data_IF_431977240874
#
_entry.id   IF_431977240874
#
_cell.length_a   1.000
_cell.length_b   1.000
_cell.length_c   1.000
_cell.angle_alpha   90.00
_cell.angle_beta   90.00
_cell.angle_gamma   90.00
#
_symmetry.space_group_name_H-M   'P 1'
#
loop_
_entity.id
_entity.type
_entity.pdbx_description
1 polymer ?
#
# COMPACT_ATOMS: atom_id res chain seq x y z
N UNK A 1 -6.36 -71.36 12.36
CA UNK A 1 -5.29 -71.60 11.12
C UNK A 1 -5.90 -71.52 10.12
N UNK A 2 -4.95 -71.14 9.21
CA UNK A 2 -4.75 -70.95 7.95
C UNK A 2 -5.81 -69.91 6.97
N UNK A 3 -5.11 -68.68 6.98
CA UNK A 3 -5.07 -67.79 6.10
C UNK A 3 -5.37 -68.26 4.31
N UNK A 4 -5.94 -67.18 3.63
CA UNK A 4 -5.25 -66.31 2.40
C UNK A 4 -6.16 -65.81 1.96
N UNK A 5 -5.92 -64.38 1.51
CA UNK A 5 -5.59 -63.47 0.77
C UNK A 5 -6.80 -63.15 -0.52
N UNK A 6 -7.71 -62.28 -0.07
CA UNK A 6 -8.22 -61.55 -2.32
C UNK A 6 -7.70 -60.21 -1.31
N UNK A 7 -6.46 -59.70 -1.70
CA UNK A 7 -5.99 -58.38 -1.69
C UNK A 7 -6.81 -57.60 -3.03
N UNK A 8 -7.37 -56.42 -2.91
CA UNK A 8 -7.88 -56.32 -3.90
C UNK A 8 -6.94 -54.85 -4.04
N UNK A 9 -5.90 -54.57 -5.00
CA UNK A 9 -5.14 -53.65 -5.30
C UNK A 9 -6.09 -51.81 -6.13
N UNK A 10 -6.39 -51.77 -4.87
CA UNK A 10 -6.46 -50.10 -5.31
C UNK A 10 -5.09 -49.34 -5.89
N UNK A 11 -4.72 -49.21 -6.40
CA UNK A 11 -3.66 -48.50 -7.25
C UNK A 11 -3.89 -47.05 -6.40
N UNK A 12 -3.36 -46.62 -6.07
CA UNK A 12 -3.26 -45.34 -5.16
C UNK A 12 -2.07 -44.61 -6.46
N UNK A 13 -3.24 -43.81 -7.79
CA UNK A 13 -2.55 -42.79 -8.22
C UNK A 13 -2.40 -41.84 -7.53
N UNK A 14 -1.17 -41.39 -7.23
CA UNK A 14 -0.14 -40.31 -6.93
C UNK A 14 -0.90 -39.39 -7.70
N UNK A 15 -1.20 -37.94 -7.66
CA UNK A 15 -1.65 -37.11 -7.96
C UNK A 15 -0.70 -36.26 -8.42
N UNK A 16 0.24 -36.33 -9.28
CA UNK A 16 1.16 -35.89 -9.18
C UNK A 16 1.15 -34.47 -9.59
N UNK A 17 0.18 -33.51 -9.58
CA UNK A 17 -0.06 -32.16 -10.10
C UNK A 17 0.39 -31.02 -8.72
N UNK A 18 0.67 -30.09 -9.17
CA UNK A 18 1.63 -28.91 -8.77
C UNK A 18 0.56 -28.29 -7.71
N UNK A 19 -0.56 -28.16 -8.57
CA UNK A 19 -1.68 -27.40 -7.58
C UNK A 19 -2.10 -28.58 -6.36
N UNK A 20 -2.39 -29.75 -6.48
CA UNK A 20 -2.82 -30.54 -5.24
C UNK A 20 -2.12 -30.58 -4.00
N UNK A 21 -0.38 -30.50 -4.59
CA UNK A 21 0.63 -29.92 -3.50
C UNK A 21 0.38 -29.04 -2.50
N UNK A 22 0.07 -27.38 -3.48
CA UNK A 22 -0.36 -26.15 -3.33
C UNK A 22 -1.31 -26.13 -2.25
N UNK A 23 -2.40 -26.85 -2.94
CA UNK A 23 -3.51 -27.14 -2.10
C UNK A 23 -3.75 -27.96 -0.61
N UNK A 24 -3.16 -29.16 -0.82
CA UNK A 24 -2.79 -29.43 0.69
C UNK A 24 -1.43 -28.96 1.55
N UNK A 25 -0.89 -27.78 1.32
CA UNK A 25 -0.01 -27.05 1.67
C UNK A 25 -0.80 -25.97 2.50
N UNK A 26 -1.80 -25.40 2.01
CA UNK A 26 -2.67 -24.57 2.33
C UNK A 26 -3.72 -25.69 3.31
N UNK A 27 -4.12 -26.59 3.29
CA UNK A 27 -5.01 -27.37 4.11
C UNK A 27 -4.14 -27.65 5.70
N UNK A 28 -3.38 -27.70 5.36
CA UNK A 28 -2.17 -27.86 7.16
C UNK A 28 -2.02 -26.24 7.18
N UNK A 29 -1.68 -25.24 6.52
CA UNK A 29 -1.44 -24.03 7.08
C UNK A 29 -2.53 -23.45 7.76
N UNK A 30 -3.66 -23.69 7.87
CA UNK A 30 -5.76 -23.60 8.33
C UNK A 30 -5.55 -24.63 9.38
N UNK A 31 -4.92 -25.51 9.39
CA UNK A 31 -4.88 -26.52 10.57
C UNK A 31 -4.08 -25.42 11.85
N UNK A 32 -2.53 -25.38 11.22
CA UNK A 32 -1.54 -24.34 11.85
C UNK A 32 -2.33 -23.15 12.87
N UNK A 33 -2.99 -22.53 11.56
CA UNK A 33 -3.13 -21.11 12.44
C UNK A 33 -4.74 -21.49 13.04
N UNK A 34 -5.57 -22.49 13.03
CA UNK A 34 -6.60 -22.73 14.03
C UNK A 34 -6.22 -23.76 14.94
N UNK A 35 -4.90 -23.66 15.51
CA UNK A 35 -4.75 -24.14 16.76
C UNK A 35 -4.05 -22.59 17.34
N UNK A 36 -3.61 -21.71 16.66
CA UNK A 36 -2.91 -20.86 17.03
C UNK A 36 -4.09 -19.26 17.08
N UNK A 37 -5.55 -19.71 18.48
CA UNK A 37 -6.28 -19.25 18.85
C UNK A 37 -6.33 -18.26 18.49
N UNK A 38 -6.84 -17.10 17.54
CA UNK A 38 -6.90 -15.67 17.34
C UNK A 38 -8.16 -14.82 18.17
N UNK A 39 -7.85 -13.35 18.95
CA UNK A 39 -8.93 -13.23 19.98
C UNK A 39 -9.49 -12.16 19.24
N UNK A 40 -9.94 -11.33 17.83
CA UNK A 40 -10.39 -11.30 16.54
C UNK A 40 -11.52 -10.51 17.57
N UNK A 41 -11.03 -9.63 18.51
CA UNK A 41 -11.54 -8.73 18.70
C UNK A 41 -10.99 -8.59 20.46
N UNK A 42 -12.17 -7.81 21.12
CA UNK A 42 -11.56 -6.92 22.36
C UNK A 42 -11.01 -5.90 22.38
N UNK A 43 -10.62 -5.05 24.05
CA UNK A 43 -10.35 -3.51 23.76
C UNK A 43 -8.60 -3.87 23.63
N UNK A 44 -8.40 -4.79 23.81
CA UNK A 44 -6.68 -5.09 23.47
C UNK A 44 -6.25 -4.88 21.95
N UNK A 45 -7.24 -5.81 21.10
CA UNK A 45 -7.09 -6.07 19.36
C UNK A 45 -7.50 -4.68 18.81
N UNK A 46 -8.56 -4.11 19.61
CA UNK A 46 -8.85 -2.71 18.72
C UNK A 46 -8.19 -1.61 19.00
N UNK A 47 -7.18 -1.73 20.01
CA UNK A 47 -6.03 -0.65 20.71
C UNK A 47 -4.82 -0.84 19.95
N UNK A 48 -4.57 -2.63 19.31
CA UNK A 48 -3.73 -2.58 18.62
C UNK A 48 -4.33 -1.98 17.26
N UNK A 49 -5.15 -1.94 16.90
CA UNK A 49 -5.97 -0.98 15.34
C UNK A 49 -5.54 0.23 15.98
N UNK A 50 -6.11 1.11 16.51
CA UNK A 50 -6.11 2.21 17.03
C UNK A 50 -3.75 2.73 17.16
N UNK A 51 -3.44 1.89 17.76
CA UNK A 51 -2.10 1.87 17.57
C UNK A 51 -1.42 1.72 16.14
N UNK A 52 -2.08 1.20 14.92
CA UNK A 52 -1.39 0.90 13.85
C UNK A 52 -1.80 1.97 12.98
N UNK A 53 -2.67 2.90 13.04
CA UNK A 53 -3.84 4.13 12.73
C UNK A 53 -2.99 4.98 13.04
N UNK A 54 -2.82 4.90 14.15
CA UNK A 54 -2.00 6.07 14.48
C UNK A 54 -0.08 6.64 13.98
N UNK A 55 0.73 5.36 14.06
CA UNK A 55 1.48 4.69 13.46
C UNK A 55 1.46 4.98 11.52
N UNK A 56 0.51 5.22 10.90
CA UNK A 56 0.52 5.01 9.22
C UNK A 56 0.20 6.66 9.29
N UNK A 57 -0.99 7.49 10.28
CA UNK A 57 -1.09 8.94 10.01
C UNK A 57 -0.01 9.67 9.68
N UNK A 58 1.38 9.84 10.26
CA UNK A 58 2.58 9.93 10.10
C UNK A 58 3.42 9.45 8.87
N UNK A 59 3.10 8.18 8.78
CA UNK A 59 3.91 7.53 7.19
C UNK A 59 3.59 7.50 5.77
N UNK A 60 1.51 7.49 5.98
CA UNK A 60 1.37 7.72 4.63
C UNK A 60 0.58 9.22 3.96
N UNK A 61 0.62 9.90 5.48
CA UNK A 61 -0.04 11.53 5.05
C UNK A 61 1.20 12.25 4.85
N UNK A 62 2.36 11.49 5.14
CA UNK A 62 3.57 12.25 3.95
C UNK A 62 3.68 12.19 2.53
N UNK A 63 3.80 10.70 2.32
CA UNK A 63 3.64 10.19 1.38
C UNK A 63 2.41 11.05 0.24
N UNK A 64 1.03 11.52 1.01
CA UNK A 64 0.10 12.19 0.32
C UNK A 64 0.76 13.59 0.70
N UNK A 65 1.55 14.24 0.97
CA UNK A 65 1.80 15.25 1.61
C UNK A 65 2.83 15.89 0.72
N UNK A 66 3.46 14.74 -0.05
CA UNK A 66 4.53 15.66 -1.07
C UNK A 66 4.52 16.26 -2.24
N UNK A 67 3.49 16.46 -2.63
CA UNK A 67 3.09 17.25 -4.17
C UNK A 67 3.07 19.10 -3.37
N UNK A 68 2.84 19.10 -2.65
CA UNK A 68 2.51 20.34 -1.67
C UNK A 68 4.01 20.81 -1.29
N UNK A 69 4.60 20.26 -0.72
CA UNK A 69 6.21 20.09 -0.18
C UNK A 69 6.66 19.84 -1.65
N UNK A 70 7.02 19.77 -2.85
CA UNK A 70 7.45 20.23 -3.98
C UNK A 70 7.19 21.05 -4.40
N UNK A 71 6.14 21.73 -4.55
CA UNK A 71 5.41 22.78 -4.91
C UNK A 71 6.27 23.64 -4.45
N UNK A 72 6.27 23.90 -2.97
CA UNK A 72 7.11 24.93 -1.91
C UNK A 72 8.38 24.72 -2.36
N UNK A 73 9.25 23.99 -2.51
CA UNK A 73 10.82 23.88 -2.52
C UNK A 73 10.96 24.59 -3.87
N UNK A 74 10.29 24.09 -5.18
CA UNK A 74 10.19 24.33 -6.61
C UNK A 74 9.88 26.04 -6.44
N UNK A 75 9.57 26.67 -5.64
CA UNK A 75 9.29 28.20 -5.44
C UNK A 75 10.12 28.82 -4.74
N UNK A 76 10.46 28.27 -4.01
CA UNK A 76 11.18 29.04 -2.88
C UNK A 76 12.95 28.32 -2.73
N UNK A 77 13.15 27.51 -1.86
CA UNK A 77 14.61 27.14 -1.48
C UNK A 77 14.99 26.64 -2.58
N UNK A 78 14.71 25.74 -3.57
CA UNK A 78 15.59 24.95 -4.22
C UNK A 78 14.88 26.02 -5.98
N UNK A 79 14.36 26.81 -5.93
CA UNK A 79 14.02 27.20 -7.20
C UNK A 79 15.16 27.36 -8.38
N UNK A 80 16.50 26.96 -8.31
CA UNK A 80 17.12 27.16 -9.07
C UNK A 80 17.73 25.63 -9.77
N UNK A 81 16.81 24.91 -8.82
CA UNK A 81 16.83 23.12 -9.72
C UNK A 81 15.83 23.15 -10.19
N UNK A 82 15.95 22.06 -11.56
CA UNK A 82 14.84 21.87 -12.06
C UNK A 82 13.92 20.90 -11.59
N UNK A 83 12.07 21.09 -11.91
CA UNK A 83 11.20 20.10 -11.10
C UNK A 83 11.43 18.80 -11.17
N UNK A 84 12.18 18.34 -11.89
CA UNK A 84 13.16 16.92 -12.11
C UNK A 84 13.51 16.31 -10.67
N UNK A 85 14.55 17.44 -10.76
CA UNK A 85 15.53 17.17 -9.70
C UNK A 85 14.60 16.99 -7.75
N UNK A 86 13.91 17.99 -8.22
CA UNK A 86 13.06 18.41 -6.68
C UNK A 86 12.19 17.03 -6.81
N UNK A 87 11.72 16.81 -7.49
CA UNK A 87 10.79 14.98 -7.68
C UNK A 87 11.56 14.13 -6.81
N UNK A 88 12.88 13.91 -7.29
CA UNK A 88 13.98 13.20 -6.92
C UNK A 88 14.04 12.91 -5.17
N UNK A 89 13.24 13.89 -4.88
CA UNK A 89 13.51 13.96 -3.16
C UNK A 89 12.40 13.41 -2.49
N UNK A 90 11.48 13.26 -3.25
CA UNK A 90 9.96 13.00 -3.25
C UNK A 90 9.28 11.41 -3.11
N UNK A 91 10.55 11.16 -4.65
CA UNK A 91 10.50 9.80 -4.51
C UNK A 91 11.28 9.12 -4.16
N UNK A 92 12.32 9.47 -4.09
CA UNK A 92 13.41 8.49 -2.95
C UNK A 92 12.64 8.34 -1.54
N UNK A 93 11.85 9.60 -1.05
CA UNK A 93 10.93 9.16 0.10
C UNK A 93 10.18 7.70 0.42
N UNK A 94 9.11 7.73 -1.11
CA UNK A 94 8.52 6.55 -1.30
C UNK A 94 9.34 5.26 -1.54
N UNK A 95 10.41 5.28 -2.35
CA UNK A 95 11.03 4.31 -2.41
C UNK A 95 11.84 3.62 -1.17
N UNK A 96 12.00 4.47 -0.51
CA UNK A 96 12.62 3.65 1.18
C UNK A 96 11.35 3.79 1.53
N UNK A 97 10.24 3.80 1.79
CA UNK A 97 9.45 3.52 2.78
C UNK A 97 9.06 2.60 2.29
N UNK A 98 8.26 2.10 1.30
CA UNK A 98 8.30 0.46 0.70
C UNK A 98 9.44 -0.50 0.90
N UNK A 99 10.86 0.11 -0.13
CA UNK A 99 11.73 -0.75 0.08
C UNK A 99 12.73 -1.54 1.39
N UNK A 100 12.29 -0.08 2.23
CA UNK A 100 13.09 -0.83 3.81
C UNK A 100 11.83 -1.79 4.40
N UNK A 101 11.19 -2.31 4.08
CA UNK A 101 9.90 -3.28 4.15
C UNK A 101 11.15 -4.55 4.23
N UNK A 102 11.81 -4.80 3.06
CA UNK A 102 12.45 -6.11 3.12
C UNK A 102 13.48 -6.74 4.00
N UNK A 103 14.11 -5.42 5.27
CA UNK A 103 14.49 -5.75 6.20
C UNK A 103 14.00 -5.29 7.19
N UNK A 104 12.87 -4.39 7.43
CA UNK A 104 12.31 -4.21 8.63
C UNK A 104 11.13 -5.09 8.90
N UNK A 105 10.72 -6.09 8.13
CA UNK A 105 9.56 -7.79 8.34
C UNK A 105 10.45 -8.33 8.82
N UNK A 106 11.71 -8.84 8.36
CA UNK A 106 12.62 -10.04 8.68
C UNK A 106 12.95 -9.63 10.27
N UNK A 107 13.53 -8.27 10.28
CA UNK A 107 13.56 -7.95 11.73
C UNK A 107 12.66 -7.74 12.77
N UNK A 108 11.16 -7.94 12.46
CA UNK A 108 10.09 -7.61 13.37
C UNK A 108 9.66 -8.99 13.38
N UNK A 109 10.06 -9.87 12.73
CA UNK A 109 9.55 -11.78 13.00
C UNK A 109 10.71 -11.96 13.83
N UNK A 110 12.00 -11.99 13.53
CA UNK A 110 13.06 -11.98 14.89
C UNK A 110 13.26 -11.35 16.30
N UNK A 111 12.80 -9.95 15.94
CA UNK A 111 13.41 -9.48 17.18
C UNK A 111 12.07 -8.62 17.87
N UNK A 112 10.68 -8.52 17.09
CA UNK A 112 9.67 -8.23 17.33
C UNK A 112 9.71 -6.52 17.41
N UNK A 113 8.60 -6.15 17.89
CA UNK A 113 8.00 -4.88 17.39
C UNK A 113 9.11 -3.28 17.82
N UNK A 114 9.64 -3.36 19.21
CA UNK A 114 9.91 -2.30 19.82
C UNK A 114 11.29 -2.01 19.23
N UNK A 115 12.43 -2.75 19.08
CA UNK A 115 13.37 -2.94 18.22
C UNK A 115 13.77 -1.37 16.76
N UNK A 116 12.70 -1.78 16.07
CA UNK A 116 11.79 -1.21 15.42
C UNK A 116 11.00 -0.04 15.40
N UNK A 117 9.89 -0.30 16.08
CA UNK A 117 9.00 0.98 16.48
C UNK A 117 9.67 2.37 17.29
N UNK A 118 10.48 1.94 18.23
CA UNK A 118 11.06 3.07 18.90
C UNK A 118 12.08 4.11 18.00
N UNK A 119 13.12 3.57 17.53
CA UNK A 119 14.08 4.28 16.31
C UNK A 119 13.19 4.87 15.10
N UNK A 120 12.58 4.12 14.45
CA UNK A 120 10.88 4.29 13.27
C UNK A 120 10.60 5.91 13.39
N UNK A 121 9.97 5.90 15.34
CA UNK A 121 9.39 7.04 15.37
C UNK A 121 9.99 8.32 15.68
N UNK A 122 11.52 7.70 16.59
CA UNK A 122 12.03 9.35 16.36
C UNK A 122 12.69 9.72 15.39
N UNK A 123 12.94 9.02 14.18
CA UNK A 123 13.64 9.23 12.78
C UNK A 123 12.76 9.86 12.25
N UNK A 124 11.21 9.54 12.46
CA UNK A 124 10.49 10.22 11.36
C UNK A 124 10.02 11.34 11.93
N UNK A 125 10.09 11.93 13.44
CA UNK A 125 9.91 12.83 13.72
C UNK A 125 10.92 13.56 13.27
N UNK A 126 12.48 13.40 13.53
CA UNK A 126 13.68 14.05 13.30
C UNK A 126 13.49 14.26 11.75
N UNK A 127 13.09 13.80 11.14
CA UNK A 127 13.12 13.87 9.61
C UNK A 127 12.43 15.37 9.13
N UNK A 128 11.13 15.47 9.72
CA UNK A 128 10.44 16.85 9.75
C UNK A 128 11.38 17.52 10.40
N UNK A 129 12.18 17.52 11.54
CA UNK A 129 12.76 18.64 12.44
C UNK A 129 14.03 19.07 11.19
N UNK A 130 14.42 18.08 10.50
CA UNK A 130 15.69 18.15 10.03
C UNK A 130 15.06 19.08 8.14
N UNK A 131 13.97 18.80 7.70
CA UNK A 131 13.31 19.07 6.61
C UNK A 131 12.71 20.86 6.94
N UNK A 132 12.30 21.30 8.16
CA UNK A 132 11.87 22.23 8.65
C UNK A 132 13.13 23.43 8.50
N UNK A 133 14.29 23.26 8.70
CA UNK A 133 15.72 23.88 8.84
C UNK A 133 16.47 23.75 7.51
N UNK A 134 16.43 22.71 6.54
CA UNK A 134 17.37 22.13 5.93
C UNK A 134 16.87 23.77 4.36
N UNK A 135 18.33 23.87 3.85
CA UNK A 135 18.51 24.98 3.10
C UNK A 135 18.67 23.90 1.80
N UNK A 136 19.64 23.38 1.66
CA UNK A 136 20.39 22.54 0.66
C UNK A 136 19.85 21.10 -0.04
N UNK A 137 19.98 20.58 -1.45
CA UNK A 137 19.12 20.01 -1.96
C UNK A 137 19.46 18.67 -1.44
N UNK A 138 20.72 18.44 -1.10
CA UNK A 138 21.57 17.02 -0.43
C UNK A 138 20.71 17.14 0.96
N UNK A 139 20.67 17.92 1.64
CA UNK A 139 19.91 17.90 3.37
C UNK A 139 18.60 17.50 3.47
N UNK A 140 17.61 17.65 2.52
CA UNK A 140 16.34 17.52 1.62
C UNK A 140 16.04 15.94 1.48
N UNK A 141 17.21 15.35 0.88
CA UNK A 141 17.24 14.13 0.39
C UNK A 141 17.84 13.43 1.53
N UNK A 142 18.93 13.22 1.86
CA UNK A 142 19.39 12.33 3.38
C UNK A 142 18.06 12.73 4.42
N UNK A 143 18.12 14.05 5.13
CA UNK A 143 17.41 14.36 5.85
C UNK A 143 16.03 13.73 5.80
N UNK A 144 15.10 13.95 4.98
CA UNK A 144 13.41 13.72 4.56
C UNK A 144 13.07 12.18 3.98
N UNK A 145 14.08 12.46 2.78
CA UNK A 145 14.04 11.02 1.82
C UNK A 145 14.54 9.59 2.33
N UNK A 146 15.39 10.04 2.65
CA UNK A 146 16.10 8.44 3.51
C UNK A 146 16.24 8.24 4.70
N UNK A 147 16.35 9.44 5.35
CA UNK A 147 15.85 9.34 6.97
C UNK A 147 14.51 8.81 7.35
N UNK A 148 13.46 10.18 6.86
CA UNK A 148 12.10 9.74 6.58
C UNK A 148 11.43 8.63 6.23
N UNK A 149 12.21 7.96 4.89
CA UNK A 149 11.56 6.82 4.42
C UNK A 149 11.75 5.74 4.52
N UNK A 150 12.76 5.84 5.44
CA UNK A 150 13.42 4.43 6.29
C UNK A 150 12.45 4.63 7.43
N UNK A 151 12.56 5.07 7.87
CA UNK A 151 12.07 5.22 9.13
C UNK A 151 10.44 5.28 8.80
N UNK A 152 9.65 5.95 8.02
CA UNK A 152 8.60 5.38 7.77
C UNK A 152 8.18 3.98 7.59
N UNK A 153 9.57 3.06 7.00
CA UNK A 153 8.89 1.57 6.84
C UNK A 153 9.41 1.04 8.42
N UNK A 154 10.06 1.48 9.30
CA UNK A 154 10.26 0.77 10.30
C UNK A 154 8.83 1.21 10.98
N UNK A 155 8.19 2.00 11.16
CA UNK A 155 7.14 2.37 11.97
C UNK A 155 6.02 1.73 11.19
N UNK A 156 5.71 1.37 9.78
CA UNK A 156 4.84 0.95 8.84
C UNK A 156 4.23 -0.49 9.02
N UNK A 157 5.27 -0.86 8.56
CA UNK A 157 5.64 -2.48 8.13
C UNK A 157 5.16 -3.44 9.41
N UNK A 158 5.37 -2.98 10.89
CA UNK A 158 5.24 -3.56 12.26
C UNK A 158 3.97 -3.24 12.34
N UNK A 159 3.19 -2.47 12.34
CA UNK A 159 1.93 -2.14 12.15
C UNK A 159 0.95 -2.68 11.57
N UNK A 160 1.21 -3.15 10.08
CA UNK A 160 -0.16 -3.86 9.77
C UNK A 160 0.38 -5.10 10.40
N UNK A 161 1.69 -5.71 10.04
CA UNK A 161 2.23 -7.17 11.18
C UNK A 161 1.37 -7.16 12.10
N UNK A 162 1.27 -6.45 13.33
CA UNK A 162 0.71 -6.58 14.13
C UNK A 162 -0.97 -6.85 14.17
N UNK A 163 -1.46 -5.97 13.30
CA UNK A 163 -3.02 -6.36 12.72
C UNK A 163 -2.87 -8.02 12.31
N UNK A 164 -2.30 -8.12 11.81
CA UNK A 164 -2.23 -9.46 11.20
C UNK A 164 -2.31 -11.01 12.15
N UNK A 165 -1.66 -10.56 13.51
CA UNK A 165 -1.01 -11.48 14.48
C UNK A 165 -2.67 -11.57 15.50
N UNK A 166 -3.23 -10.48 15.70
CA UNK A 166 -4.29 -10.41 16.16
C UNK A 166 -5.77 -10.70 15.91
N UNK A 167 -5.84 -10.17 14.63
CA UNK A 167 -7.26 -10.78 13.96
C UNK A 167 -7.03 -11.91 12.82
N UNK A 168 -7.54 -12.99 12.13
CA UNK A 168 -7.81 -13.64 11.47
C UNK A 168 -9.28 -13.39 10.94
N UNK A 169 -10.31 -13.67 11.78
CA UNK A 169 -12.13 -13.40 10.83
C UNK A 169 -12.72 -12.17 9.95
N UNK A 170 -11.65 -11.33 11.10
CA UNK A 170 -11.56 -9.81 10.95
C UNK A 170 -10.73 -9.02 10.53
N UNK A 171 -10.19 -9.68 9.86
CA UNK A 171 -8.61 -9.21 9.65
C UNK A 171 -7.98 -8.06 8.43
N UNK A 172 -9.40 -8.05 7.23
CA UNK A 172 -9.81 -6.95 6.27
C UNK A 172 -10.26 -5.53 6.39
N UNK A 173 -11.26 -5.94 7.67
CA UNK A 173 -11.47 -4.97 8.60
C UNK A 173 -11.18 -4.45 9.24
N UNK A 174 -10.05 -5.38 10.44
CA UNK A 174 -8.66 -4.62 11.18
C UNK A 174 -8.30 -3.64 10.50
N UNK A 175 -7.32 -4.41 9.15
CA UNK A 175 -6.34 -3.59 8.55
C UNK A 175 -7.35 -2.29 7.26
N UNK A 176 -8.17 -2.25 6.84
CA UNK A 176 -9.19 -1.44 6.51
C UNK A 176 -9.16 -0.16 7.17
N UNK A 177 -9.50 -0.45 8.21
CA UNK A 177 -9.76 0.73 9.77
C UNK A 177 -8.49 1.32 9.94
N UNK A 178 -7.45 0.78 10.25
CA UNK A 178 -6.13 1.23 10.76
C UNK A 178 -5.35 1.95 8.97
N UNK A 179 -5.87 1.64 7.77
CA UNK A 179 -5.48 1.99 6.24
C UNK A 179 -6.18 3.05 6.43
N UNK A 180 -7.28 3.43 6.87
CA UNK A 180 -8.02 5.27 6.59
C UNK A 180 -7.25 6.44 7.41
N UNK A 181 -5.72 6.12 8.30
CA UNK A 181 -5.11 6.87 8.46
C UNK A 181 -4.43 7.72 7.13
N UNK A 182 -4.45 6.91 6.16
CA UNK A 182 -3.36 7.66 5.29
C UNK A 182 -4.28 9.04 4.48
N UNK A 183 -5.69 8.23 3.94
CA UNK A 183 -6.15 9.24 3.63
C UNK A 183 -6.58 10.56 4.28
N UNK A 184 -6.61 10.18 5.50
CA UNK A 184 -6.90 11.26 6.95
C UNK A 184 -5.88 11.97 6.99
N UNK A 185 -4.38 11.15 7.00
CA UNK A 185 -3.18 12.52 7.13
C UNK A 185 -2.98 12.71 5.59
N UNK A 186 -3.30 12.41 4.37
CA UNK A 186 -3.58 12.92 3.33
C UNK A 186 -4.24 14.11 2.97
N UNK A 187 -5.31 14.13 3.85
CA UNK A 187 -6.06 15.74 3.84
C UNK A 187 -5.98 16.57 4.89
N UNK A 188 -5.06 16.14 6.25
CA UNK A 188 -5.23 16.87 6.85
C UNK A 188 -3.66 17.89 6.85
N UNK A 189 -2.41 16.79 6.29
CA UNK A 189 -1.00 17.31 6.20
C UNK A 189 -0.99 18.34 5.09
N UNK A 190 -1.89 18.17 3.93
CA UNK A 190 -1.42 19.98 3.06
C UNK A 190 -2.03 20.80 3.12
N UNK A 191 -3.62 20.72 3.17
CA UNK A 191 -4.30 21.97 3.89
C UNK A 191 -3.55 22.00 5.24
N UNK A 192 -3.18 21.50 6.50
CA UNK A 192 -2.54 22.27 7.68
C UNK A 192 -1.29 22.96 6.61
N UNK A 193 -0.41 22.64 6.66
CA UNK A 193 1.10 23.05 6.17
C UNK A 193 0.72 24.56 4.82
N UNK A 194 -0.27 24.06 3.78
CA UNK A 194 -0.57 25.43 3.16
C UNK A 194 -1.03 26.47 3.65
N UNK A 195 -2.01 26.17 4.17
CA UNK A 195 -2.73 27.72 5.44
C UNK A 195 -1.59 28.46 6.54
N UNK A 196 -0.58 27.26 7.51
CA UNK A 196 -0.32 27.71 8.18
C UNK A 196 0.97 27.95 7.42
N UNK A 197 1.50 27.92 5.87
CA UNK A 197 2.94 28.43 5.91
C UNK A 197 2.89 30.08 5.52
N UNK A 198 1.03 30.48 5.21
CA UNK A 198 0.93 31.58 5.33
C UNK A 198 0.90 32.64 6.29
N UNK A 199 0.42 32.06 7.57
CA UNK A 199 0.51 32.42 8.93
C UNK A 199 1.51 32.91 9.41
N UNK A 200 2.15 31.71 10.24
CA UNK A 200 3.71 31.57 10.71
C UNK A 200 4.41 31.21 9.88
N UNK A 201 4.70 31.16 8.40
CA UNK A 201 5.70 30.46 7.45
C UNK A 201 5.70 29.08 7.89
N UNK A 202 6.59 28.53 6.51
CA UNK A 202 6.84 27.06 6.31
C UNK A 202 7.40 26.73 7.13
N UNK A 203 8.71 27.16 7.71
CA UNK A 203 9.45 26.21 8.73
C UNK A 203 8.73 26.11 9.87
N UNK A 204 7.84 26.81 10.30
CA UNK A 204 7.26 26.60 11.23
C UNK A 204 5.95 25.72 11.25
N UNK A 205 5.28 26.12 10.18
CA UNK A 205 4.46 24.98 9.64
C UNK A 205 4.67 23.24 9.20
N UNK A 206 5.95 23.17 8.86
CA UNK A 206 6.87 22.29 8.47
C UNK A 206 6.87 21.63 10.69
N UNK A 207 7.33 22.20 11.54
CA UNK A 207 7.61 22.09 12.88
C UNK A 207 6.30 21.57 14.01
N UNK A 208 4.88 22.52 13.11
CA UNK A 208 4.24 21.75 13.87
C UNK A 208 3.23 20.86 13.48
N UNK A 209 3.39 20.60 12.24
CA UNK A 209 3.24 18.87 11.83
C UNK A 209 3.90 17.90 12.02
N UNK A 210 5.05 18.42 12.10
CA UNK A 210 6.53 17.42 13.72
C UNK A 210 5.95 16.89 14.80
N UNK A 211 5.75 17.85 15.23
CA UNK A 211 5.32 17.57 16.76
C UNK A 211 3.74 17.21 16.53
N UNK A 212 2.82 16.87 16.07
CA UNK A 212 1.41 16.22 15.59
C UNK A 212 1.35 14.95 15.07
N UNK A 213 3.15 14.53 14.30
CA UNK A 213 3.48 13.12 13.82
C UNK A 213 3.96 12.94 15.65
N UNK A 214 4.68 13.46 15.96
CA UNK A 214 5.22 13.02 17.65
C UNK A 214 4.03 12.50 18.47
N UNK A 215 3.08 13.26 18.63
CA UNK A 215 1.99 12.70 18.89
C UNK A 215 1.23 11.87 18.77
N UNK A 216 0.87 11.58 17.45
CA UNK A 216 0.58 10.35 16.86
C UNK A 216 1.37 9.46 16.85
N UNK A 217 3.00 9.20 16.95
CA UNK A 217 4.03 8.22 17.41
C UNK A 217 4.49 8.24 19.02
N UNK A 218 3.77 8.75 19.65
CA UNK A 218 3.75 8.30 21.27
C UNK A 218 2.50 7.26 21.36
N UNK A 219 1.29 7.59 20.89
CA UNK A 219 0.27 6.84 21.05
C UNK A 219 0.16 5.34 20.06
N UNK A 220 1.01 5.33 19.39
CA UNK A 220 1.19 4.30 18.63
C UNK A 220 2.45 3.21 19.29
N UNK A 221 3.37 4.15 19.83
CA UNK A 221 4.34 3.19 20.85
C UNK A 221 3.28 2.99 21.66
N UNK A 222 2.42 3.63 22.63
CA UNK A 222 1.97 2.74 23.84
C UNK A 222 0.53 1.68 23.36
N UNK A 223 0.36 1.80 22.33
CA UNK A 223 -0.87 0.82 21.73
C UNK A 223 -0.34 -0.19 21.05
N UNK A 224 0.35 0.02 20.30
CA UNK A 224 0.76 -1.14 19.62
C UNK A 224 1.48 -1.84 20.10
N UNK A 225 1.31 -3.37 19.93
CA UNK A 225 1.84 -4.91 20.48
C UNK A 225 2.05 -5.72 19.47
N UNK A 226 2.87 -6.67 19.86
CA UNK A 226 3.02 -7.60 19.24
C UNK A 226 2.26 -9.02 20.45
N UNK A 227 1.62 -9.89 19.68
CA UNK A 227 1.15 -10.83 20.13
C UNK A 227 2.30 -12.46 20.09
N UNK A 228 2.55 -12.95 19.42
CA UNK A 228 3.69 -13.80 19.28
C UNK A 228 4.89 -13.54 19.41
N UNK A 229 5.62 -14.64 20.26
CA UNK A 229 7.04 -14.70 20.51
C UNK A 229 8.01 -14.29 18.99
N UNK A 230 9.16 -13.49 19.42
CA UNK A 230 10.40 -13.68 18.72
C UNK A 230 10.90 -14.64 17.93
N UNK A 231 10.68 -15.29 16.80
CA UNK A 231 11.43 -16.44 16.30
C UNK A 231 13.03 -16.29 15.79
N UNK A 232 14.22 -16.60 17.47
CA UNK A 232 15.14 -15.94 17.10
C UNK A 232 16.08 -16.79 16.40
N UNK A 233 15.45 -17.70 15.67
CA UNK A 233 16.42 -18.64 15.08
C UNK A 233 16.10 -18.40 13.79
N UNK A 234 16.92 -17.98 12.66
CA UNK A 234 16.72 -17.81 11.22
C UNK A 234 15.63 -16.84 10.27
N UNK A 235 15.19 -16.06 11.73
CA UNK A 235 13.92 -15.10 11.09
C UNK A 235 14.06 -13.45 10.74
N UNK A 236 15.48 -13.76 10.80
CA UNK A 236 16.18 -12.23 10.38
C UNK A 236 16.85 -12.07 8.61
N UNK A 237 16.49 -12.82 8.13
CA UNK A 237 17.14 -12.95 6.55
C UNK A 237 15.95 -13.24 5.36
N UNK A 238 15.97 -11.69 4.62
CA UNK A 238 15.26 -11.99 3.67
C UNK A 238 14.82 -13.23 2.84
N UNK A 239 13.26 -13.74 2.80
CA UNK A 239 13.08 -14.73 1.94
C UNK A 239 12.77 -14.96 0.97
N UNK A 240 14.04 -14.49 -0.21
CA UNK A 240 13.84 -14.32 -1.57
C UNK A 240 13.24 -15.91 -1.99
N UNK A 241 13.10 -17.25 -1.02
CA UNK A 241 12.95 -18.04 -1.52
C UNK A 241 11.19 -18.46 -1.61
N UNK A 242 10.97 -17.67 -0.84
CA UNK A 242 9.26 -17.99 -1.02
C UNK A 242 8.45 -17.20 -2.71
N UNK A 243 9.41 -16.43 -2.84
CA UNK A 243 9.17 -16.48 -4.53
C UNK A 243 9.49 -17.50 -5.67
N UNK A 244 9.28 -18.33 -4.87
CA UNK A 244 9.52 -19.82 -5.98
C UNK A 244 8.57 -20.54 -5.56
N UNK A 245 7.37 -19.62 -4.62
CA UNK A 245 6.07 -20.45 -4.26
C UNK A 245 5.11 -19.38 -5.68
N UNK A 246 4.60 -20.71 -6.11
CA UNK A 246 3.68 -20.30 -7.33
C UNK A 246 2.66 -18.89 -7.01
N UNK A 247 1.74 -19.44 -5.50
CA UNK A 247 1.10 -18.10 -4.83
C UNK A 247 1.76 -16.79 -4.84
N UNK A 248 2.80 -17.22 -4.29
CA UNK A 248 3.15 -16.38 -3.95
C UNK A 248 3.63 -15.30 -4.77
N UNK A 249 4.20 -15.78 -5.64
CA UNK A 249 5.01 -14.88 -7.01
C UNK A 249 3.89 -14.32 -7.33
N UNK A 250 2.84 -15.21 -7.95
CA UNK A 250 1.34 -14.32 -8.87
C UNK A 250 1.02 -13.42 -8.06
N UNK A 251 0.92 -13.39 -6.65
CA UNK A 251 -0.10 -12.26 -5.90
C UNK A 251 0.88 -11.27 -5.75
N UNK A 252 2.63 -11.38 -5.70
CA UNK A 252 3.19 -10.43 -5.58
C UNK A 252 3.04 -9.72 -6.77
N UNK A 253 2.84 -10.70 -8.17
CA UNK A 253 3.24 -9.49 -9.42
C UNK A 253 1.93 -8.93 -9.65
N UNK A 254 0.74 -9.10 -8.77
CA UNK A 254 -0.70 -8.48 -9.11
C UNK A 254 -0.61 -6.96 -8.40
N UNK A 255 0.14 -7.48 -6.64
CA UNK A 255 0.39 -6.10 -5.82
C UNK A 255 1.34 -5.51 -6.58
N UNK A 256 2.24 -5.78 -7.21
CA UNK A 256 2.97 -4.85 -7.93
C UNK A 256 2.47 -4.48 -8.98
N UNK A 257 1.71 -4.61 -9.84
CA UNK A 257 1.07 -3.67 -10.68
C UNK A 257 -0.31 -3.07 -10.45
N UNK A 258 -0.82 -3.49 -9.35
CA UNK A 258 -2.22 -2.81 -9.11
C UNK A 258 -1.41 -1.34 -8.43
N UNK A 259 -0.33 -1.77 -7.97
CA UNK A 259 0.02 -0.38 -6.89
C UNK A 259 1.10 0.56 -7.82
N UNK A 260 1.51 -0.11 -8.68
CA UNK A 260 2.01 0.81 -10.24
C UNK A 260 1.23 1.25 -10.89
N UNK A 261 -0.22 1.13 -10.77
CA UNK A 261 -1.59 1.53 -11.96
C UNK A 261 -1.76 2.54 -10.74
N UNK A 262 -1.94 2.25 -9.35
CA UNK A 262 -2.82 3.31 -8.47
C UNK A 262 -2.16 4.67 -8.55
N UNK A 263 -0.56 5.26 -8.78
CA UNK A 263 0.02 6.17 -9.06
C UNK A 263 0.06 7.14 -10.32
N UNK A 264 -0.36 6.30 -10.66
CA UNK A 264 -0.75 7.33 -12.28
C UNK A 264 -2.00 8.18 -12.08
N UNK A 265 -3.08 7.89 -11.78
CA UNK A 265 -4.44 8.74 -11.61
C UNK A 265 -4.26 9.87 -10.09
N UNK A 266 -3.39 9.11 -8.95
CA UNK A 266 -2.87 10.27 -8.42
C UNK A 266 -2.02 11.47 -8.83
N UNK A 267 -1.58 11.17 -9.74
CA UNK A 267 -0.70 11.83 -9.97
C UNK A 267 -0.88 12.72 -11.23
N UNK A 268 -1.58 12.16 -12.46
CA UNK A 268 -1.48 13.12 -13.28
C UNK A 268 -3.40 13.53 -13.68
N UNK A 269 -4.24 13.05 -12.46
CA UNK A 269 -5.29 13.31 -12.64
C UNK A 269 -5.77 15.19 -12.29
N UNK A 270 -4.83 16.04 -12.12
CA UNK A 270 -5.09 17.05 -11.39
C UNK A 270 -4.79 18.04 -12.89
N UNK A 271 -3.45 17.16 -13.28
CA UNK A 271 -3.06 18.18 -14.87
C UNK A 271 -4.12 17.51 -15.86
N UNK A 272 -4.40 16.79 -15.70
CA UNK A 272 -5.73 16.36 -17.11
C UNK A 272 -6.77 17.15 -16.98
N UNK A 273 -7.28 17.49 -15.79
CA UNK A 273 -8.36 18.40 -15.08
C UNK A 273 -8.02 19.32 -15.74
N UNK A 274 -6.70 20.09 -15.23
CA UNK A 274 -6.42 21.72 -15.61
C UNK A 274 -6.20 21.50 -17.27
N UNK A 275 -5.81 20.96 -17.62
CA UNK A 275 -5.24 20.17 -19.91
C UNK A 275 -6.71 20.77 -20.42
N UNK A 276 -7.49 19.95 -19.59
CA UNK A 276 -9.47 20.02 -20.09
C UNK A 276 -10.16 21.17 -19.61
N UNK A 277 -9.28 22.23 -19.20
CA UNK A 277 -10.04 24.09 -18.90
C UNK A 277 -10.62 23.65 -17.56
N UNK A 278 -10.83 22.66 -16.74
CA UNK A 278 -11.25 22.67 -15.52
C UNK A 278 -10.91 23.73 -14.88
N UNK A 279 -11.46 24.52 -13.77
CA UNK A 279 -11.09 25.57 -12.69
C UNK A 279 -10.05 24.70 -12.02
N UNK A 280 -8.94 25.39 -11.97
CA UNK A 280 -8.24 25.27 -10.97
C UNK A 280 -8.35 25.34 -9.62
N UNK A 281 -9.10 25.33 -9.21
CA UNK A 281 -9.55 25.32 -7.50
C UNK A 281 -10.11 24.12 -7.44
N UNK A 282 -11.14 23.38 -8.30
CA UNK A 282 -11.44 22.28 -8.39
C UNK A 282 -10.56 21.22 -8.94
N UNK A 283 -9.71 21.49 -9.85
CA UNK A 283 -8.54 20.27 -9.98
C UNK A 283 -7.69 20.26 -9.13
N UNK A 284 -7.25 21.18 -8.63
CA UNK A 284 -5.94 20.57 -6.94
C UNK A 284 -7.47 20.11 -5.86
N UNK A 285 -8.77 19.96 -6.07
CA UNK A 285 -9.79 19.27 -4.49
C UNK A 285 -9.77 18.10 -5.16
N UNK A 286 -9.73 17.68 -6.75
CA UNK A 286 -9.23 16.11 -7.43
C UNK A 286 -8.94 15.13 -6.13
N UNK A 287 -7.83 15.30 -6.05
CA UNK A 287 -6.64 14.57 -5.47
C UNK A 287 -7.17 14.41 -3.81
N UNK A 288 -7.94 15.67 -3.20
CA UNK A 288 -8.41 15.34 -1.87
C UNK A 288 -9.26 14.88 -1.76
N UNK A 289 -10.68 15.15 -3.03
CA UNK A 289 -11.66 14.12 -3.09
C UNK A 289 -11.27 12.91 -3.21
N UNK A 290 -10.71 11.99 -4.34
CA UNK A 290 -10.25 11.45 -4.26
C UNK A 290 -9.73 10.54 -2.80
N UNK A 291 -8.98 10.98 -2.40
CA UNK A 291 -8.65 10.80 -0.90
C UNK A 291 -9.67 10.54 0.40
N UNK A 292 -10.35 11.47 0.20
CA UNK A 292 -11.22 11.27 1.11
C UNK A 292 -12.28 10.15 0.64
N UNK A 293 -12.79 9.51 -0.33
CA UNK A 293 -13.82 8.42 -1.01
C UNK A 293 -12.83 7.18 -0.33
N UNK A 294 -11.30 7.26 -1.16
CA UNK A 294 -10.75 6.48 -0.49
C UNK A 294 -10.56 5.93 0.75
N UNK A 295 -11.40 6.69 1.85
CA UNK A 295 -11.78 6.67 3.06
C UNK A 295 -12.65 5.28 2.89
N UNK A 296 -13.63 5.74 2.70
CA UNK A 296 -14.42 4.64 3.01
C UNK A 296 -14.26 3.26 2.06
N UNK A 297 -13.41 3.86 1.23
CA UNK A 297 -13.22 2.39 0.51
C UNK A 297 -12.00 1.44 0.77
N UNK A 298 -11.15 1.83 2.21
CA UNK A 298 -10.43 0.83 2.64
C UNK A 298 -11.46 -0.04 3.85
N UNK A 299 -12.33 0.45 4.08
CA UNK A 299 -13.39 0.08 5.00
C UNK A 299 -14.52 -0.89 4.61
N UNK A 300 -14.92 -0.56 3.62
CA UNK A 300 -16.72 -1.44 3.12
C UNK A 300 -16.24 -2.39 2.49
N UNK A 301 -15.33 -2.17 1.33
CA UNK A 301 -14.41 -3.49 0.53
C UNK A 301 -14.10 -4.47 2.09
N UNK A 302 -13.43 -4.13 2.63
CA UNK A 302 -12.67 -4.75 3.77
C UNK A 302 -13.55 -5.51 4.24
N UNK A 303 -14.51 -4.81 5.01
CA UNK A 303 -16.10 -5.56 5.48
C UNK A 303 -16.37 -6.88 4.63
N UNK A 304 -16.60 -6.49 3.67
CA UNK A 304 -17.01 -7.56 2.55
C UNK A 304 -15.90 -8.89 2.68
N UNK A 305 -14.71 -8.31 2.60
CA UNK A 305 -13.64 -9.31 1.87
C UNK A 305 -13.73 -10.28 3.40
N UNK A 306 -13.83 -9.94 4.42
CA UNK A 306 -14.10 -11.43 5.37
C UNK A 306 -15.27 -12.06 5.60
N UNK A 307 -16.47 -11.75 4.31
CA UNK A 307 -17.74 -12.30 4.56
C UNK A 307 -17.52 -13.30 3.23
N UNK A 308 -16.84 -12.59 2.14
CA UNK A 308 -17.17 -13.00 0.48
C UNK A 308 -15.78 -13.80 -0.03
N UNK A 309 -14.49 -13.72 0.87
CA UNK A 309 -13.70 -13.94 0.30
C UNK A 309 -12.65 -12.63 0.52
N UNK A 310 -10.87 -13.01 0.30
CA UNK A 310 -10.69 -11.44 0.35
C UNK A 310 -10.09 -11.69 -0.51
N UNK A 311 -9.46 -12.47 -1.71
CA UNK A 311 -9.13 -12.51 -3.20
C UNK A 311 -10.47 -11.92 -3.87
N UNK A 312 -11.54 -12.84 -3.94
CA UNK A 312 -12.76 -12.24 -4.38
C UNK A 312 -12.83 -10.95 -4.84
N UNK A 313 -13.13 -10.27 -3.19
CA UNK A 313 -13.36 -8.78 -3.36
C UNK A 313 -12.08 -7.77 -3.93
N UNK A 314 -11.23 -8.18 -3.70
CA UNK A 314 -9.70 -7.48 -4.71
C UNK A 314 -9.66 -7.62 -5.88
N UNK A 315 -9.98 -9.14 -6.12
CA UNK A 315 -10.57 -9.20 -7.54
C UNK A 315 -12.07 -8.31 -8.44
N UNK A 316 -13.36 -8.10 -7.82
CA UNK A 316 -13.93 -7.21 -7.78
C UNK A 316 -13.67 -5.96 -8.08
N UNK A 317 -12.69 -5.30 -6.53
CA UNK A 317 -12.80 -3.74 -6.97
C UNK A 317 -11.43 -3.52 -7.56
N UNK A 318 -10.73 -4.51 -8.67
CA UNK A 318 -9.43 -4.45 -9.31
C UNK A 318 -10.40 -4.15 -10.24
N UNK A 319 -11.35 -4.95 -10.91
CA UNK A 319 -12.27 -5.23 -12.25
C UNK A 319 -13.24 -3.75 -12.37
N UNK A 320 -13.59 -3.15 -11.26
CA UNK A 320 -14.59 -2.41 -11.33
C UNK A 320 -12.82 -0.69 -11.73
N UNK A 321 -12.67 -1.20 -10.13
CA UNK A 321 -11.50 -0.04 -11.23
C UNK A 321 -10.74 0.23 -12.47
N UNK A 322 -10.53 -1.03 -13.41
CA UNK A 322 -10.63 -1.05 -15.19
C UNK A 322 -11.23 -0.56 -15.76
N UNK A 323 -12.68 -1.04 -15.30
CA UNK A 323 -14.18 -0.20 -15.88
C UNK A 323 -13.87 1.09 -15.85
N UNK A 324 -13.59 1.47 -14.28
CA UNK A 324 -13.87 3.20 -14.47
C UNK A 324 -12.77 3.94 -15.20
N UNK A 325 -11.59 3.26 -15.03
CA UNK A 325 -10.01 3.99 -16.11
C UNK A 325 -10.71 3.96 -17.28
N UNK A 326 -11.42 2.96 -17.86
CA UNK A 326 -10.94 2.72 -19.31
C UNK A 326 -12.80 3.30 -19.82
N UNK A 327 -14.01 3.65 -19.02
CA UNK A 327 -14.99 3.60 -19.23
C UNK A 327 -15.62 4.91 -19.28
N UNK A 328 -15.00 5.76 -17.85
CA UNK A 328 -15.24 7.26 -17.15
C UNK A 328 -14.57 7.99 -17.62
N UNK A 329 -13.13 7.52 -16.91
CA UNK A 329 -11.76 8.07 -17.51
C UNK A 329 -11.59 8.68 -18.74
N UNK A 330 -11.44 7.56 -19.64
CA UNK A 330 -10.56 7.69 -21.10
C UNK A 330 -11.54 8.65 -21.94
N UNK A 331 -13.23 8.10 -21.90
CA UNK A 331 -13.54 9.30 -22.37
C UNK A 331 -14.47 10.83 -21.79
N UNK A 332 -13.62 11.04 -20.42
CA UNK A 332 -14.27 12.04 -19.89
C UNK A 332 -13.74 13.88 -20.39
N UNK A 333 -13.07 13.87 -21.49
CA UNK A 333 -12.49 15.27 -22.14
C UNK A 333 -12.92 15.85 -21.19
N UNK A 334 -13.81 17.02 -21.56
CA UNK A 334 -13.73 18.10 -20.84
C UNK A 334 -15.15 18.67 -19.82
N UNK A 335 -15.74 16.61 -19.62
CA UNK A 335 -17.03 17.09 -18.97
C UNK A 335 -16.24 17.15 -17.38
N UNK A 336 -16.57 18.32 -16.44
CA UNK A 336 -16.03 18.16 -14.75
C UNK A 336 -16.63 17.04 -14.21
N UNK A 337 -18.30 16.58 -14.55
CA UNK A 337 -18.75 16.19 -13.64
C UNK A 337 -18.10 14.42 -13.73
N UNK A 338 -17.79 13.97 -15.31
CA UNK A 338 -17.39 12.98 -15.69
C UNK A 338 -15.68 12.64 -14.55
N UNK A 339 -15.03 13.65 -14.63
CA UNK A 339 -13.86 13.89 -14.22
C UNK A 339 -14.11 13.47 -12.54
N UNK A 340 -14.79 14.18 -11.69
CA UNK A 340 -15.37 14.50 -10.86
C UNK A 340 -15.93 12.74 -10.24
N UNK A 341 -16.46 12.87 -10.88
CA UNK A 341 -17.28 11.15 -10.74
C UNK A 341 -16.13 10.26 -10.81
N UNK A 342 -15.14 10.03 -11.38
CA UNK A 342 -13.86 9.62 -11.88
C UNK A 342 -13.09 9.16 -10.46
N UNK A 343 -12.63 10.55 -9.76
CA UNK A 343 -12.24 10.97 -8.93
C UNK A 343 -13.11 10.11 -7.23
N UNK A 344 -14.30 10.40 -7.46
CA UNK A 344 -14.94 9.74 -6.26
C UNK A 344 -15.07 8.44 -6.84
N UNK A 345 -15.58 7.81 -8.12
CA UNK A 345 -15.19 6.21 -7.77
C UNK A 345 -14.35 5.69 -7.74
N UNK A 346 -13.68 5.82 -8.69
CA UNK A 346 -11.98 5.48 -8.32
C UNK A 346 -11.18 4.97 -6.76
N UNK A 347 -11.53 6.82 -6.09
CA UNK A 347 -11.29 6.69 -4.64
C UNK A 347 -11.67 5.69 -4.00
N UNK A 348 -12.99 5.35 -4.16
CA UNK A 348 -13.49 4.79 -3.64
C UNK A 348 -13.24 3.14 -3.79
N UNK A 349 -13.04 2.15 -4.87
CA UNK A 349 -12.68 1.62 -5.44
C UNK A 349 -11.66 1.02 -5.12
N UNK A 350 -10.42 1.91 -5.82
CA UNK A 350 -9.16 1.98 -5.77
C UNK A 350 -8.44 1.30 -3.91
N UNK A 351 -9.51 2.57 -3.10
CA UNK A 351 -8.72 2.01 -1.80
C UNK A 351 -8.71 1.32 -0.94
N UNK A 352 -9.62 0.16 -1.63
CA UNK A 352 -9.65 -1.51 -0.97
C UNK A 352 -8.05 -2.04 -1.27
N UNK A 353 -7.22 -1.83 -2.38
CA UNK A 353 -6.21 -2.06 -2.67
C UNK A 353 -5.09 -2.02 -1.72
N UNK A 354 -4.99 -0.91 -1.09
CA UNK A 354 -3.96 -0.44 -0.24
C UNK A 354 -4.37 -1.27 1.20
N UNK A 355 -5.85 -1.62 1.81
CA UNK A 355 -6.35 -2.53 2.83
C UNK A 355 -6.22 -3.66 2.47
N UNK A 356 -6.40 -4.21 1.64
CA UNK A 356 -6.45 -5.83 1.05
C UNK A 356 -5.22 -6.70 0.23
N UNK A 357 -4.25 -5.84 -0.02
CA UNK A 357 -3.39 -6.52 -0.79
C UNK A 357 -2.10 -7.35 0.73
N UNK A 358 -1.99 -6.15 1.86
CA UNK A 358 -1.68 -7.05 2.89
C UNK A 358 -2.49 -8.43 3.62
N UNK A 359 -3.79 -8.02 3.31
CA UNK A 359 -4.21 -9.14 4.38
C UNK A 359 -4.21 -10.27 3.27
N UNK A 360 -4.47 -10.34 1.52
CA UNK A 360 -3.89 -11.50 0.53
C UNK A 360 -2.74 -11.92 0.73
N UNK A 361 -1.41 -10.90 1.46
CA UNK A 361 -0.42 -11.88 1.51
C UNK A 361 -0.47 -12.45 2.76
N UNK A 362 -0.88 -11.79 3.73
CA UNK A 362 -0.94 -12.59 5.18
C UNK A 362 -2.14 -13.96 5.53
N UNK A 363 -2.61 -14.24 4.24
CA UNK A 363 -3.70 -15.35 3.89
C UNK A 363 -2.93 -16.03 3.00
N UNK A 364 -2.08 -16.25 2.28
CA UNK A 364 -1.35 -16.91 2.02
C UNK A 364 0.50 -16.90 2.35
N UNK A 365 0.46 -16.84 3.99
CA UNK A 365 1.50 -16.59 4.47
C UNK A 365 1.00 -17.51 5.87
N UNK A 366 2.24 -18.26 6.65
CA UNK A 366 1.98 -18.38 7.80
C UNK A 366 2.10 -17.20 9.02
N UNK A 367 1.37 -16.89 9.38
CA UNK A 367 1.40 -15.85 11.13
C UNK A 367 2.83 -15.18 11.06
N UNK A 368 3.70 -16.20 11.15
CA UNK A 368 5.16 -16.04 12.31
C UNK A 368 6.00 -15.44 10.80
N UNK A 369 5.41 -15.52 10.06
CA UNK A 369 6.54 -15.38 8.46
C UNK A 369 5.65 -14.39 7.96
N UNK A 370 4.96 -13.58 8.46
CA UNK A 370 4.29 -12.66 7.16
C UNK A 370 4.84 -11.24 7.32
N UNK A 371 5.85 -10.98 8.42
CA UNK A 371 6.74 -9.29 8.14
C UNK A 371 7.66 -9.93 7.12
N UNK A 372 8.56 -10.82 7.22
CA UNK A 372 9.33 -11.09 5.99
C UNK A 372 8.70 -11.10 4.63
N UNK A 373 7.44 -12.04 4.23
CA UNK A 373 6.76 -11.95 3.18
C UNK A 373 6.23 -10.56 2.82
N UNK A 374 5.58 -10.16 3.18
CA UNK A 374 5.43 -8.73 3.35
C UNK A 374 6.44 -7.53 2.85
N UNK A 375 7.10 -7.75 3.60
CA UNK A 375 8.86 -7.08 3.05
C UNK A 375 9.40 -7.57 1.84
N UNK A 376 9.13 -8.35 1.98
CA UNK A 376 9.65 -8.97 0.50
C UNK A 376 8.34 -8.98 -1.03
N UNK A 377 7.36 -8.65 -0.65
CA UNK A 377 6.14 -8.57 -1.57
C UNK A 377 6.36 -6.64 -1.84
N UNK A 378 6.54 -6.03 -0.99
CA UNK A 378 6.67 -4.61 -0.79
C UNK A 378 8.13 -4.10 -1.46
N UNK A 379 8.92 -4.83 -0.98
CA UNK A 379 10.87 -4.21 -1.48
C UNK A 379 10.02 -4.47 -3.34
N UNK A 380 9.50 -5.50 -4.24
CA UNK A 380 9.68 -5.20 -5.04
C UNK A 380 8.29 -4.29 -6.19
N UNK A 381 7.60 -3.62 -4.77
CA UNK A 381 6.46 -3.33 -5.56
C UNK A 381 7.74 -0.97 -5.39
N UNK A 382 8.63 -1.05 -4.57
CA UNK A 382 9.13 -0.06 -4.26
C UNK A 382 9.74 0.48 -5.94
N UNK A 383 10.09 -0.52 -6.87
CA UNK A 383 10.82 -0.52 -8.01
C UNK A 383 9.90 0.06 -8.79
N UNK A 384 8.25 -0.54 -9.23
CA UNK A 384 7.60 -0.32 -9.69
C UNK A 384 7.08 1.41 -9.51
N UNK A 385 6.92 1.60 -8.05
CA UNK A 385 6.67 2.92 -7.54
C UNK A 385 7.65 4.07 -8.29
N UNK A 386 8.67 3.38 -8.18
CA UNK A 386 9.84 4.50 -8.90
C UNK A 386 9.93 4.83 -10.64
N UNK A 387 9.25 3.98 -11.21
CA UNK A 387 9.25 4.09 -12.77
C UNK A 387 8.25 4.32 -13.24
N UNK A 388 6.92 3.99 -12.31
CA UNK A 388 5.50 4.16 -12.62
C UNK A 388 5.61 5.38 -13.10
N UNK A 389 5.49 6.85 -12.80
CA UNK A 389 5.56 8.05 -12.92
C UNK A 389 6.07 8.23 -13.98
N UNK A 390 7.60 7.99 -14.17
CA UNK A 390 8.06 8.61 -15.14
C UNK A 390 7.86 7.81 -16.63
N UNK A 391 7.69 6.61 -16.35
CA UNK A 391 7.00 5.71 -17.55
C UNK A 391 5.35 6.32 -18.14
N UNK A 392 4.47 6.64 -17.46
CA UNK A 392 3.47 7.84 -17.65
C UNK A 392 3.97 8.50 -18.41
N UNK A 393 4.67 9.64 -18.21
CA UNK A 393 5.18 10.44 -18.60
C UNK A 393 5.62 10.90 -19.73
N UNK A 394 6.53 9.52 -19.98
CA UNK A 394 7.40 9.67 -21.37
C UNK A 394 6.08 9.11 -22.34
N UNK A 395 4.97 8.14 -21.70
CA UNK A 395 3.57 8.07 -22.52
C UNK A 395 2.78 9.28 -23.23
N UNK A 396 2.68 10.35 -22.02
CA UNK A 396 2.06 11.45 -22.08
C UNK A 396 2.75 12.05 -23.15
N UNK A 397 3.87 12.30 -23.31
CA UNK A 397 5.41 13.06 -24.12
C UNK A 397 5.06 12.50 -25.75
N UNK A 398 4.93 11.06 -25.64
CA UNK A 398 4.78 10.56 -27.41
C UNK A 398 3.76 10.81 -27.64
N UNK A 399 2.64 11.04 -27.03
CA UNK A 399 1.41 11.09 -27.59
C UNK A 399 1.28 12.90 -28.06
N UNK A 400 2.05 13.54 -27.11
CA UNK A 400 1.41 15.01 -27.38
C UNK A 400 2.58 15.93 -27.68
N UNK A 401 2.97 15.33 -29.51
CA UNK A 401 4.54 15.89 -30.45
C UNK A 401 3.69 17.18 -30.64
N UNK A 402 4.78 18.16 -30.24
CA UNK A 402 4.46 19.81 -30.61
C UNK A 402 3.60 20.44 -29.83
N UNK A 403 3.26 20.02 -28.30
CA UNK A 403 3.54 20.69 -26.98
C UNK A 403 2.04 21.73 -26.82
N UNK A 404 0.88 22.11 -28.16
CA UNK A 404 -0.47 22.54 -28.41
C UNK A 404 -1.11 22.40 -27.63
N UNK A 405 -1.71 20.66 -27.84
CA UNK A 405 -2.99 20.19 -26.44
C UNK A 405 -1.79 18.58 -26.05
N UNK A 406 -2.14 18.60 -24.95
CA UNK A 406 -1.91 17.29 -24.08
C UNK A 406 -3.08 16.07 -24.27
N UNK A 407 -2.40 15.15 -24.94
CA UNK A 407 -2.89 13.95 -25.19
C UNK A 407 -2.86 12.93 -24.03
N UNK A 408 -3.46 12.86 -22.99
CA UNK A 408 -3.41 11.85 -21.99
C UNK A 408 -3.99 10.43 -22.15
N UNK A 409 -4.92 10.17 -23.69
CA UNK A 409 -5.68 8.97 -23.69
C UNK A 409 -4.55 7.65 -23.77
N UNK A 410 -3.29 7.56 -24.06
CA UNK A 410 -2.80 6.53 -24.07
C UNK A 410 -2.09 5.90 -22.99
N UNK A 411 -1.60 7.48 -21.49
CA UNK A 411 -1.38 6.82 -20.42
C UNK A 411 -2.42 6.20 -19.56
N UNK A 412 -3.83 6.97 -19.89
CA UNK A 412 -5.14 6.57 -19.60
C UNK A 412 -5.49 5.07 -19.62
N UNK A 413 -5.61 4.55 -21.19
CA UNK A 413 -5.27 3.28 -21.23
C UNK A 413 -4.63 2.64 -20.97
N UNK A 414 -3.16 3.19 -20.48
CA UNK A 414 -1.80 2.25 -20.40
C UNK A 414 -2.32 2.29 -18.65
N UNK A 415 -2.68 2.61 -17.85
CA UNK A 415 -3.30 2.61 -16.73
C UNK A 415 -4.49 1.43 -16.58
N UNK A 416 -5.53 1.88 -17.39
CA UNK A 416 -6.52 0.91 -17.38
C UNK A 416 -5.66 -0.77 -17.81
N UNK A 417 -5.16 -0.63 -18.52
CA UNK A 417 -4.76 -2.27 -19.01
C UNK A 417 -3.95 -2.94 -17.84
N UNK A 418 -2.63 -1.57 -17.18
CA UNK A 418 -2.00 -2.53 -16.28
C UNK A 418 -2.94 -2.91 -14.97
N UNK A 419 -4.34 -2.13 -14.59
CA UNK A 419 -5.54 -2.72 -13.98
C UNK A 419 -5.86 -3.86 -14.24
N UNK A 420 -6.07 -4.39 -15.57
CA UNK A 420 -6.78 -5.18 -16.43
C UNK A 420 -5.35 -6.67 -15.99
N UNK A 421 -4.41 -6.51 -16.29
CA UNK A 421 -3.48 -7.36 -16.00
C UNK A 421 -3.17 -7.63 -14.26
N UNK A 422 -3.33 -6.46 -13.42
CA UNK A 422 -3.01 -7.25 -11.78
C UNK A 422 -4.36 -7.85 -11.73
N UNK A 423 -5.36 -7.71 -12.22
CA UNK A 423 -6.85 -8.37 -12.09
C UNK A 423 -6.89 -9.83 -12.50
N UNK A 424 -6.06 -10.27 -13.19
CA UNK A 424 -5.87 -11.91 -14.14
C UNK A 424 -4.84 -12.09 -13.44
N UNK A 425 -3.82 -11.90 -12.89
CA UNK A 425 -2.91 -12.41 -11.79
C UNK A 425 -3.44 -12.82 -10.34
N UNK A 426 -4.37 -11.87 -9.87
CA UNK A 426 -4.90 -11.86 -8.75
C UNK A 426 -5.99 -13.11 -9.07
N UNK A 427 -7.01 -13.80 -10.20
CA UNK A 427 -7.77 -14.41 -10.57
C UNK A 427 -6.71 -15.78 -10.58
N UNK A 428 -5.67 -15.53 -11.50
CA UNK A 428 -4.75 -16.84 -11.42
C UNK A 428 -4.10 -17.24 -9.78
N UNK A 429 -3.93 -16.54 -9.27
CA UNK A 429 -3.37 -16.82 -7.70
C UNK A 429 -4.13 -17.37 -6.62
N UNK A 430 -6.00 -16.66 -6.91
CA UNK A 430 -6.80 -17.01 -6.26
C UNK A 430 -7.04 -18.57 -6.83
N UNK A 431 -7.06 -18.90 -8.19
CA UNK A 431 -6.96 -20.51 -8.79
C UNK A 431 -5.88 -21.36 -8.52
N UNK A 432 -4.68 -20.54 -8.64
CA UNK A 432 -3.60 -22.21 -8.04
C UNK A 432 -3.89 -22.13 -6.38
N UNK A 433 -4.31 -21.50 -5.25
CA UNK A 433 -4.56 -21.56 -4.08
C UNK A 433 -6.16 -22.50 -3.90
N UNK A 434 -6.36 -22.46 -4.58
CA UNK A 434 -8.44 -22.86 -4.36
C UNK A 434 -9.17 -23.41 -5.25
N UNK A 435 -8.47 -24.02 -6.89
CA UNK A 435 -8.98 -23.85 -7.73
C UNK A 435 -10.03 -23.43 -8.42
N UNK A 436 -10.11 -23.70 -9.54
CA UNK A 436 -11.63 -22.61 -10.41
C UNK A 436 -12.62 -22.42 -10.25
N UNK A 437 -12.94 -22.63 -8.60
CA UNK A 437 -14.72 -22.62 -8.33
C UNK A 437 -14.88 -21.08 -8.42
N UNK A 438 -15.52 -20.38 -8.76
CA UNK A 438 -16.02 -19.09 -9.00
C UNK A 438 -16.56 -19.04 -7.27
N UNK A 439 -17.58 -19.96 -7.01
CA UNK A 439 -18.24 -19.85 -5.46
C UNK A 439 -17.33 -20.11 -4.24
N UNK A 440 -16.04 -20.52 -4.46
CA UNK A 440 -15.09 -20.72 -3.59
C UNK A 440 -14.70 -19.40 -2.37
N UNK A 441 -15.01 -19.34 -1.12
CA UNK A 441 -14.72 -18.16 -0.59
C UNK A 441 -13.14 -18.62 0.19
N UNK A 442 -12.59 -17.54 -0.55
CA UNK A 442 -10.72 -17.62 -0.03
C UNK A 442 -10.73 -15.99 0.41
#
# INVERSE_FOLDING_TARGET
MDDNNLTYSLSQTAPNSTVDKTARSHADRTEEDSAVGFPDGGWRAWSVVLGSWCAMVPSFGLLNTMGVLEAWLANDQLKEYSKASIGWIFGLYSFFLYFGSVQVGPVFDAYGLRPLLIPGCIGLVGSLMVFSVASEYYQFMLGFSVLGGTSSSMVFTPSIACIAHWFHRRRALATGIAATAGGFGGIIFPIMIWNLSEVVGFQWAIRITGFICSFFCILCVLFLRTRLPPKKLGGGKVDIRALRETPFSLLTVAIFLIDFALLIPLTYLTSYAESHNMKESLAFQLVSILNAASILGRVVPGYFADRYGRFNVMIGTTLVCTIFTLALWLPAGSNPAAIVAYAVLFGFWSGSAISLAPVCVAQISSTEDFGKRYGTTYSLVSVGALFAIPIAGEILKAQSPGGEEEDYSGLVLFCGLVYACACLFFVLARGVCTGWRLKTVF
#
